data_IF_513969246174
#
_entry.id   IF_513969246174
#
_cell.length_a   1.000
_cell.length_b   1.000
_cell.length_c   1.000
_cell.angle_alpha   90.00
_cell.angle_beta   90.00
_cell.angle_gamma   90.00
#
_symmetry.space_group_name_H-M   'P 1'
#
loop_
_entity.id
_entity.type
_entity.pdbx_description
1 polymer ?
#
# COMPACT_ATOMS: atom_id res chain seq x y z
N UNK A 1 -26.55 -40.29 -56.86
CA UNK A 1 -25.86 -39.27 -56.32
C UNK A 1 -26.70 -38.32 -55.44
N UNK A 2 -25.43 -37.59 -54.76
CA UNK A 2 -26.33 -36.73 -53.85
C UNK A 2 -27.04 -37.23 -52.01
N UNK A 3 -25.80 -37.13 -51.21
CA UNK A 3 -26.01 -36.37 -49.83
C UNK A 3 -26.77 -36.85 -48.46
N UNK A 4 -26.88 -37.13 -47.29
CA UNK A 4 -25.88 -35.81 -47.08
C UNK A 4 -25.22 -36.22 -45.41
N UNK A 5 -24.29 -35.62 -45.24
CA UNK A 5 -23.63 -35.26 -43.82
C UNK A 5 -23.55 -35.12 -42.63
N UNK A 6 -23.50 -36.18 -41.76
CA UNK A 6 -24.07 -35.65 -40.15
C UNK A 6 -23.30 -34.55 -39.69
N UNK A 7 -23.69 -33.50 -38.90
CA UNK A 7 -23.11 -32.45 -38.29
C UNK A 7 -22.50 -32.91 -36.98
N UNK A 8 -21.55 -33.11 -36.36
CA UNK A 8 -21.26 -33.78 -35.25
C UNK A 8 -21.00 -32.14 -34.22
N UNK A 9 -21.81 -31.95 -33.36
CA UNK A 9 -21.95 -31.02 -32.21
C UNK A 9 -20.74 -31.42 -30.83
N UNK A 10 -19.32 -30.69 -31.20
CA UNK A 10 -18.71 -30.40 -30.22
C UNK A 10 -18.89 -29.40 -29.31
N UNK A 11 -19.53 -29.29 -28.04
CA UNK A 11 -19.57 -27.98 -27.10
C UNK A 11 -17.70 -28.30 -26.49
N UNK A 12 -17.69 -27.17 -26.87
CA UNK A 12 -16.07 -26.11 -26.78
C UNK A 12 -16.21 -25.69 -25.32
N UNK A 13 -15.91 -26.43 -24.30
CA UNK A 13 -16.02 -25.87 -22.75
C UNK A 13 -15.04 -24.65 -22.86
N UNK A 14 -15.42 -23.15 -22.71
CA UNK A 14 -14.67 -21.95 -22.63
C UNK A 14 -13.94 -21.87 -21.40
N UNK A 15 -12.55 -22.08 -21.06
CA UNK A 15 -12.40 -21.90 -19.86
C UNK A 15 -12.25 -20.16 -19.65
N UNK A 16 -13.42 -20.14 -18.43
CA UNK A 16 -13.61 -18.53 -17.95
C UNK A 16 -12.01 -18.89 -17.00
N UNK A 17 -11.00 -17.84 -16.87
CA UNK A 17 -9.93 -17.28 -16.50
C UNK A 17 -10.56 -16.44 -15.91
N UNK A 18 -10.77 -16.60 -14.48
CA UNK A 18 -11.34 -15.42 -13.47
C UNK A 18 -10.12 -15.21 -12.61
N UNK A 19 -9.87 -13.52 -13.47
CA UNK A 19 -8.98 -13.05 -12.73
C UNK A 19 -9.52 -12.19 -11.56
N UNK A 20 -9.66 -13.90 -10.32
CA UNK A 20 -9.78 -12.67 -9.04
C UNK A 20 -8.69 -11.88 -8.87
N UNK A 21 -9.28 -10.52 -8.99
CA UNK A 21 -8.90 -9.26 -8.53
C UNK A 21 -9.01 -9.24 -6.52
N UNK A 22 -8.37 -9.39 -6.34
CA UNK A 22 -8.09 -9.27 -4.79
C UNK A 22 -8.58 -8.33 -4.59
N UNK A 23 -9.44 -8.07 -3.73
CA UNK A 23 -9.76 -6.35 -3.42
C UNK A 23 -8.79 -5.71 -2.65
N UNK A 24 -7.68 -4.87 -3.18
CA UNK A 24 -6.78 -4.54 -1.65
C UNK A 24 -7.89 -4.00 -0.84
N UNK A 25 -7.99 -4.28 0.00
CA UNK A 25 -9.15 -3.44 1.41
C UNK A 25 -8.19 -2.30 1.66
N UNK A 26 -9.36 -1.18 1.15
CA UNK A 26 -9.40 0.34 1.13
C UNK A 26 -8.61 0.69 2.47
N UNK A 27 -7.70 1.42 2.77
CA UNK A 27 -7.20 2.05 3.50
C UNK A 27 -7.63 2.78 4.24
N UNK A 28 -7.70 2.88 5.48
CA UNK A 28 -9.10 3.10 6.53
C UNK A 28 -8.48 5.21 6.54
N UNK A 29 -7.44 5.33 6.57
CA UNK A 29 -6.44 6.97 6.75
C UNK A 29 -5.26 6.80 5.82
N UNK A 30 -4.84 8.28 5.70
CA UNK A 30 -3.87 8.45 5.11
C UNK A 30 -3.12 9.79 5.67
N UNK A 31 -1.51 9.82 5.04
CA UNK A 31 -0.73 11.07 5.99
C UNK A 31 0.45 10.93 4.05
N UNK A 32 0.02 12.49 3.81
CA UNK A 32 -0.02 12.68 2.83
C UNK A 32 1.00 14.35 2.43
N UNK A 33 2.18 14.43 1.89
CA UNK A 33 2.71 15.88 1.62
C UNK A 33 2.98 15.47 -0.53
N UNK A 34 3.74 16.41 -0.73
CA UNK A 34 4.32 16.33 -1.56
C UNK A 34 5.75 15.47 -1.17
N UNK A 35 5.37 14.22 -2.47
CA UNK A 35 6.90 13.23 -2.47
C UNK A 35 6.65 12.13 -1.27
N UNK A 36 5.71 11.90 -0.73
CA UNK A 36 5.59 10.88 0.09
C UNK A 36 4.10 10.77 0.47
N UNK A 37 3.75 9.37 0.52
CA UNK A 37 2.44 9.06 0.87
C UNK A 37 2.45 8.06 1.93
N UNK A 38 1.72 8.11 2.76
CA UNK A 38 1.53 7.11 4.10
C UNK A 38 -0.15 6.65 3.83
N UNK A 39 -0.21 4.98 3.81
CA UNK A 39 -1.94 4.66 4.29
C UNK A 39 -1.74 3.53 5.31
N UNK A 40 -2.44 3.63 6.13
CA UNK A 40 -3.03 3.23 6.90
C UNK A 40 -4.48 2.11 6.87
N UNK A 41 -3.56 0.78 7.35
CA UNK A 41 -5.46 0.15 7.45
C UNK A 41 -4.84 -0.80 9.15
N UNK A 42 -5.97 -0.27 9.72
CA UNK A 42 -5.97 -0.97 11.15
C UNK A 42 -6.07 -2.41 11.07
N UNK A 43 -7.34 -3.26 10.23
CA UNK A 43 -7.16 -4.81 10.28
C UNK A 43 -6.24 -5.14 9.68
N UNK A 44 -5.63 -5.67 10.19
CA UNK A 44 -3.98 -6.32 9.83
C UNK A 44 -3.11 -5.43 10.02
N UNK A 45 -2.86 -4.13 10.63
CA UNK A 45 -1.95 -3.25 11.26
C UNK A 45 -1.04 -3.25 9.84
N UNK A 46 -1.66 -2.75 8.67
CA UNK A 46 -0.35 -2.34 7.42
C UNK A 46 -0.36 -1.05 7.03
N UNK A 47 0.79 -0.55 6.73
CA UNK A 47 1.24 0.60 6.21
C UNK A 47 1.58 -0.11 4.83
N UNK A 48 0.71 1.31 4.72
CA UNK A 48 1.45 0.71 2.70
C UNK A 48 2.49 2.49 2.55
N UNK A 49 3.72 2.66 2.15
CA UNK A 49 4.42 3.64 2.01
C UNK A 49 5.08 3.88 0.54
N UNK A 50 5.06 5.23 -0.11
CA UNK A 50 4.80 5.38 -1.47
C UNK A 50 5.48 6.61 -1.70
N UNK A 51 6.48 6.67 -2.38
CA UNK A 51 7.81 7.63 -3.19
C UNK A 51 7.01 8.31 -4.29
N UNK A 52 6.48 9.57 -4.15
CA UNK A 52 5.50 10.21 -5.59
C UNK A 52 6.39 10.85 -6.22
N UNK A 53 7.59 11.77 -6.11
CA UNK A 53 7.81 12.61 -6.66
C UNK A 53 9.53 12.05 -7.06
N UNK A 54 9.70 11.34 -7.61
CA UNK A 54 10.95 10.64 -8.26
C UNK A 54 12.24 11.90 -8.51
N UNK A 55 12.60 12.64 -7.05
CA UNK A 55 13.02 13.51 -6.73
C UNK A 55 14.96 13.33 -6.10
N UNK A 56 15.38 12.21 -6.33
CA UNK A 56 16.15 11.69 -5.75
C UNK A 56 16.15 11.75 -4.13
N UNK A 57 15.14 11.91 -3.42
CA UNK A 57 14.92 12.02 -2.03
C UNK A 57 14.63 10.52 -1.55
N UNK A 58 14.67 10.26 -0.77
CA UNK A 58 14.18 8.75 -0.02
C UNK A 58 13.34 9.21 1.21
N UNK A 59 12.13 8.83 1.10
CA UNK A 59 10.72 8.96 2.20
C UNK A 59 11.38 7.36 2.79
N UNK A 60 10.54 8.00 4.62
CA UNK A 60 10.45 7.31 5.20
C UNK A 60 8.79 7.69 5.95
N UNK A 61 8.83 6.37 6.84
CA UNK A 61 7.64 6.28 7.75
C UNK A 61 8.12 6.60 9.15
N UNK A 62 7.38 7.46 10.09
CA UNK A 62 7.33 7.95 11.62
C UNK A 62 6.03 7.45 12.40
N UNK A 63 6.20 6.66 13.31
CA UNK A 63 4.67 6.16 13.63
C UNK A 63 5.31 6.14 15.38
N UNK A 64 4.02 6.06 16.66
CA UNK A 64 4.08 6.16 17.49
C UNK A 64 3.06 5.19 18.00
N UNK A 65 3.03 4.24 18.97
CA UNK A 65 2.26 3.37 18.95
C UNK A 65 1.90 3.59 20.88
N UNK A 66 0.56 3.80 20.89
CA UNK A 66 0.20 3.67 22.43
C UNK A 66 1.10 4.90 23.12
N UNK A 67 1.04 6.20 22.21
CA UNK A 67 2.12 7.12 23.15
C UNK A 67 3.27 7.02 23.79
N UNK A 68 3.59 5.67 22.87
CA UNK A 68 5.31 5.42 23.15
C UNK A 68 5.97 5.84 22.06
N UNK A 69 7.04 5.53 22.23
CA UNK A 69 8.77 6.19 21.36
C UNK A 69 8.74 6.11 20.06
N UNK A 70 9.44 7.09 18.90
CA UNK A 70 9.05 7.51 17.81
C UNK A 70 9.61 5.86 17.05
N UNK A 71 9.14 5.51 16.17
CA UNK A 71 9.74 4.33 15.07
C UNK A 71 9.63 5.14 13.89
N UNK A 72 11.26 4.58 13.24
CA UNK A 72 10.99 4.96 12.00
C UNK A 72 11.25 4.10 10.74
N UNK A 73 10.80 3.31 9.82
CA UNK A 73 10.76 2.81 8.80
C UNK A 73 11.27 3.57 7.33
N UNK A 74 12.22 3.21 6.84
CA UNK A 74 13.06 3.70 5.60
C UNK A 74 12.23 2.83 4.53
N UNK A 75 11.78 4.11 3.36
CA UNK A 75 11.70 3.27 2.23
C UNK A 75 13.06 2.59 1.18
N UNK A 76 13.00 1.70 1.09
CA UNK A 76 14.21 1.05 0.20
C UNK A 76 13.88 1.16 -1.37
N UNK A 77 12.63 0.93 -1.99
CA UNK A 77 12.15 1.45 -3.24
C UNK A 77 12.59 2.17 -4.27
N UNK A 78 12.34 3.50 -3.43
CA UNK A 78 12.62 4.79 -4.31
C UNK A 78 11.62 5.24 -5.59
N UNK A 79 11.67 6.35 -6.11
CA UNK A 79 10.76 6.38 -6.91
C UNK A 79 10.47 5.52 -8.08
N UNK A 80 9.17 4.92 -8.34
CA UNK A 80 8.51 4.29 -9.51
C UNK A 80 8.75 3.25 -8.78
N UNK A 81 8.91 2.28 -8.21
CA UNK A 81 9.00 0.98 -7.29
C UNK A 81 7.94 0.83 -6.78
N UNK A 82 7.14 -0.20 -6.93
CA UNK A 82 6.47 -1.04 -5.74
C UNK A 82 6.56 0.16 -4.54
N UNK A 83 5.02 0.02 -3.98
CA UNK A 83 4.56 1.03 -2.44
C UNK A 83 5.32 -0.23 -1.58
N UNK A 84 5.95 0.32 -0.56
CA UNK A 84 6.77 -0.48 0.78
C UNK A 84 5.40 -1.08 1.52
N UNK A 85 5.22 -2.37 1.94
CA UNK A 85 4.14 -2.37 2.40
C UNK A 85 4.99 -2.86 3.78
N UNK A 86 4.30 -2.69 4.84
CA UNK A 86 4.72 -2.72 5.80
C UNK A 86 3.88 -3.21 7.30
N UNK A 87 4.05 -4.54 7.21
CA UNK A 87 2.86 -5.72 8.17
C UNK A 87 3.76 -4.91 9.84
N UNK A 88 2.46 -4.55 10.58
CA UNK A 88 3.09 -4.45 12.36
C UNK A 88 2.04 -5.25 13.32
N UNK A 89 2.58 -5.60 14.01
CA UNK A 89 1.66 -6.36 15.08
C UNK A 89 1.17 -5.82 16.27
N UNK A 90 -0.30 -5.08 16.36
CA UNK A 90 -0.58 -4.16 17.33
C UNK A 90 -1.51 -4.90 17.59
N UNK A 91 -2.08 -4.91 19.24
CA UNK A 91 -3.41 -4.97 19.57
C UNK A 91 -4.10 -3.84 19.13
N UNK A 92 -5.66 -4.80 19.26
CA UNK A 92 -6.45 -3.94 18.62
C UNK A 92 -7.03 -2.82 19.73
N UNK A 93 -7.33 -1.94 19.19
CA UNK A 93 -8.21 -0.71 19.97
C UNK A 93 -7.24 0.52 20.29
N UNK A 94 -5.87 0.26 20.33
CA UNK A 94 -5.21 1.16 20.10
C UNK A 94 -4.76 2.31 19.49
N UNK A 95 -4.04 3.38 20.18
CA UNK A 95 -3.91 4.76 19.28
C UNK A 95 -2.62 4.08 18.72
N UNK A 96 -2.77 4.54 17.13
CA UNK A 96 -1.29 4.87 16.17
C UNK A 96 -1.51 6.24 15.59
N UNK A 97 -0.31 6.82 15.77
CA UNK A 97 -0.23 7.48 15.51
C UNK A 97 1.27 7.86 14.46
N UNK A 98 1.02 8.23 13.09
CA UNK A 98 2.05 8.43 11.89
C UNK A 98 2.12 9.50 10.89
N UNK A 99 2.89 9.94 10.73
CA UNK A 99 3.22 10.65 8.99
C UNK A 99 4.51 10.20 8.24
N UNK A 100 4.09 10.12 6.81
CA UNK A 100 4.95 10.39 5.89
C UNK A 100 6.59 11.37 5.56
N UNK A 101 8.02 11.32 6.00
CA UNK A 101 8.58 11.97 5.64
C UNK A 101 9.92 11.80 4.17
N UNK A 102 9.97 12.80 3.42
CA UNK A 102 10.83 13.24 2.65
C UNK A 102 12.43 13.27 3.58
N UNK A 103 13.00 13.16 3.21
CA UNK A 103 14.51 12.71 3.62
C UNK A 103 15.36 13.61 2.63
N UNK A 104 15.62 14.92 2.93
CA UNK A 104 16.11 15.62 2.24
C UNK A 104 17.81 16.15 2.52
N UNK A 105 19.15 15.70 1.60
CA UNK A 105 20.21 15.52 2.24
C UNK A 105 20.74 17.00 2.16
N UNK A 106 21.25 17.45 2.95
CA UNK A 106 21.68 18.74 3.65
C UNK A 106 20.76 19.82 3.87
N UNK A 107 19.56 19.57 3.85
CA UNK A 107 18.52 20.28 4.83
C UNK A 107 18.08 19.67 5.82
N UNK A 108 16.94 20.20 6.29
CA UNK A 108 15.38 19.73 7.12
C UNK A 108 14.75 18.82 6.42
N UNK A 109 14.23 17.51 6.67
CA UNK A 109 13.30 16.86 6.02
C UNK A 109 11.86 17.32 6.44
N UNK A 110 11.44 17.27 5.71
CA UNK A 110 9.61 17.36 5.19
C UNK A 110 8.78 16.13 5.64
N UNK A 111 7.89 16.87 6.28
CA UNK A 111 7.05 15.58 7.31
C UNK A 111 5.65 16.34 7.02
N UNK A 112 5.06 15.34 6.38
CA UNK A 112 2.96 15.76 6.79
C UNK A 112 3.30 15.88 8.12
N UNK A 113 2.09 16.31 9.09
CA UNK A 113 0.86 16.26 10.24
C UNK A 113 1.20 15.00 10.94
N UNK A 114 0.65 15.07 11.65
CA UNK A 114 0.40 13.24 12.63
C UNK A 114 -0.68 13.04 12.38
N UNK A 115 -1.06 11.64 11.34
CA UNK A 115 -2.68 11.46 11.50
C UNK A 115 -2.36 10.35 12.43
N UNK A 116 -3.54 9.89 13.37
CA UNK A 116 -4.32 9.33 14.25
C UNK A 116 -5.35 8.23 13.76
N UNK A 117 -4.55 7.11 14.12
CA UNK A 117 -5.88 5.85 13.67
C UNK A 117 -5.86 5.24 15.25
N UNK A 118 -6.87 4.28 14.99
CA UNK A 118 -6.78 3.01 15.76
C UNK A 118 -6.52 1.78 14.85
N UNK A 119 -5.39 1.03 16.21
CA UNK A 119 -5.38 -0.43 15.22
C UNK A 119 -6.86 -1.30 15.79
#
# INVERSE_FOLDING_TARGET
MKRWTMVGTTVAAMLGMSLISAPTAAADSSARIDGVTVTFKSHGEVFTLDDTACDGNPVYLLYKYNGGGERRYNFSGGCNASPSVINLSFAEGNTIQYRGCVNRAGIWDRCSGWTTDKT
#
